data_IF_043790218602
#
_entry.id   IF_043790218602
#
_cell.length_a   1.000
_cell.length_b   1.000
_cell.length_c   1.000
_cell.angle_alpha   90.00
_cell.angle_beta   90.00
_cell.angle_gamma   90.00
#
_symmetry.space_group_name_H-M   'P 1'
#
loop_
_entity.id
_entity.type
_entity.pdbx_description
1 polymer ?
#
# COMPACT_ATOMS: atom_id res chain seq x y z
N UNK A 1 13.76 17.01 -3.91
CA UNK A 1 14.41 16.61 -1.97
C UNK A 1 14.96 15.02 -1.70
N UNK A 2 15.89 14.92 -1.02
CA UNK A 2 16.58 13.97 -0.41
C UNK A 2 15.48 12.84 0.30
N UNK A 3 15.29 11.58 0.11
CA UNK A 3 14.97 10.79 1.60
C UNK A 3 16.08 9.45 1.38
N UNK A 4 16.36 9.05 3.07
CA UNK A 4 17.38 8.07 3.15
C UNK A 4 16.43 6.59 3.33
N UNK A 5 16.35 5.43 3.06
CA UNK A 5 15.12 4.29 3.41
C UNK A 5 16.37 3.43 4.11
N UNK A 6 15.61 3.14 5.38
CA UNK A 6 16.66 2.05 6.35
C UNK A 6 15.86 0.65 6.29
N UNK A 7 16.22 -0.34 5.79
CA UNK A 7 15.34 -1.39 5.51
C UNK A 7 16.68 -2.44 5.18
N UNK A 8 16.32 -4.44 5.65
CA UNK A 8 17.06 -4.80 5.77
C UNK A 8 16.39 -6.07 4.57
N UNK A 9 17.02 -7.25 4.21
CA UNK A 9 16.30 -8.76 3.88
C UNK A 9 17.52 -9.43 4.10
N UNK A 10 16.88 -10.50 4.38
CA UNK A 10 18.09 -12.01 4.18
C UNK A 10 17.47 -13.16 3.99
N UNK A 11 17.48 -14.08 4.45
CA UNK A 11 17.01 -15.86 4.20
C UNK A 11 15.87 -15.88 5.56
N UNK A 12 16.39 -15.45 6.72
CA UNK A 12 15.44 -15.44 8.01
C UNK A 12 14.61 -14.32 7.96
N UNK A 13 14.86 -13.13 8.10
CA UNK A 13 14.12 -11.66 7.75
C UNK A 13 12.71 -11.96 6.46
N UNK A 14 13.40 -12.50 5.43
CA UNK A 14 12.48 -12.57 4.02
C UNK A 14 12.52 -11.13 2.77
N UNK A 15 12.19 -10.67 2.55
CA UNK A 15 12.24 -10.03 1.63
C UNK A 15 11.14 -8.69 1.44
N UNK A 16 10.26 -9.06 2.85
CA UNK A 16 9.46 -8.31 2.16
C UNK A 16 9.09 -6.67 2.54
N UNK A 17 10.11 -6.31 3.73
CA UNK A 17 10.23 -4.89 4.31
C UNK A 17 11.30 -4.73 2.70
N UNK A 18 12.19 -4.84 2.23
CA UNK A 18 13.15 -4.48 1.22
C UNK A 18 12.37 -4.21 0.16
N UNK A 19 11.35 -4.82 -0.39
CA UNK A 19 10.51 -5.03 -1.52
C UNK A 19 9.26 -3.56 -1.29
N UNK A 20 8.14 -3.57 -0.16
CA UNK A 20 7.49 -2.43 0.07
C UNK A 20 8.24 -1.06 -0.10
N UNK A 21 9.41 -1.42 0.76
CA UNK A 21 10.52 -0.23 0.69
C UNK A 21 11.08 0.18 -0.44
N UNK A 22 11.25 -0.67 -1.32
CA UNK A 22 11.41 -0.65 -2.90
C UNK A 22 10.33 0.08 -3.62
N UNK A 23 9.13 -0.39 -3.41
CA UNK A 23 8.13 0.15 -3.90
C UNK A 23 7.86 1.90 -3.55
N UNK A 24 7.78 2.28 -2.58
CA UNK A 24 7.67 3.23 -2.35
C UNK A 24 9.06 3.99 -2.61
N UNK A 25 9.97 3.78 -2.86
CA UNK A 25 10.91 4.39 -3.15
C UNK A 25 11.09 4.48 -4.96
N UNK A 26 10.40 3.91 -5.90
CA UNK A 26 10.09 4.52 -6.84
C UNK A 26 8.71 5.51 -6.97
N UNK A 27 7.69 5.16 -6.18
CA UNK A 27 6.80 6.33 -5.98
C UNK A 27 7.28 7.63 -5.67
N UNK A 28 8.44 7.60 -4.40
CA UNK A 28 9.14 9.26 -3.91
C UNK A 28 9.89 9.56 -4.94
N UNK A 29 10.43 8.81 -5.88
CA UNK A 29 11.63 9.02 -6.66
C UNK A 29 10.45 9.83 -7.94
N UNK A 30 9.28 9.30 -8.34
CA UNK A 30 8.38 9.71 -9.36
C UNK A 30 7.73 11.22 -8.86
N UNK A 31 8.32 11.78 -7.15
CA UNK A 31 7.42 12.73 -7.22
C UNK A 31 9.26 14.01 -7.18
N UNK A 32 10.46 13.40 -7.98
CA UNK A 32 11.48 14.04 -8.38
C UNK A 32 12.47 14.12 -6.95
N UNK A 33 12.22 13.09 -6.15
CA UNK A 33 13.27 12.75 -5.01
C UNK A 33 14.20 12.37 -5.52
N UNK A 34 15.66 12.29 -4.56
CA UNK A 34 16.99 11.62 -4.77
C UNK A 34 17.26 10.68 -3.45
N UNK A 35 16.98 8.92 -4.00
CA UNK A 35 16.68 7.96 -2.97
C UNK A 35 18.17 7.10 -2.45
N UNK A 36 18.16 6.96 -1.61
CA UNK A 36 19.50 6.28 -0.76
C UNK A 36 18.87 5.47 0.50
N UNK A 37 19.36 4.03 -0.06
CA UNK A 37 19.18 3.19 0.21
C UNK A 37 20.33 2.65 1.42
N UNK A 38 19.66 2.34 2.98
CA UNK A 38 20.59 2.18 3.78
C UNK A 38 20.53 0.59 4.51
N UNK A 39 21.25 -0.27 3.95
CA UNK A 39 20.72 -1.97 4.24
C UNK A 39 22.02 -2.64 4.58
N UNK A 40 21.94 -3.85 5.54
CA UNK A 40 22.81 -4.46 5.33
C UNK A 40 22.66 -6.05 4.73
N UNK A 41 23.69 -6.44 4.05
CA UNK A 41 23.69 -7.66 3.16
C UNK A 41 24.21 -8.75 4.18
N UNK A 42 23.84 -10.06 5.01
CA UNK A 42 24.54 -10.69 5.37
C UNK A 42 24.54 -12.15 4.85
N UNK A 43 23.68 -12.28 3.59
CA UNK A 43 23.51 -13.36 3.13
C UNK A 43 23.53 -13.57 1.58
N UNK A 44 23.69 -12.25 0.83
CA UNK A 44 23.50 -11.46 -0.25
C UNK A 44 21.76 -11.71 -0.76
N UNK A 45 21.00 -11.49 -0.03
CA UNK A 45 19.63 -11.58 -0.61
C UNK A 45 19.42 -9.76 -0.40
N UNK A 46 19.78 -9.20 0.53
CA UNK A 46 19.46 -7.66 0.04
C UNK A 46 20.00 -7.05 -1.32
N UNK A 47 21.18 -7.62 -0.78
CA UNK A 47 21.89 -6.78 -2.48
C UNK A 47 21.07 -7.65 -3.69
N UNK A 48 21.00 -8.80 -3.71
CA UNK A 48 20.01 -9.37 -5.12
C UNK A 48 18.78 -8.63 -4.92
N UNK A 49 17.99 -8.41 -4.32
CA UNK A 49 16.66 -7.19 -4.00
C UNK A 49 16.91 -5.70 -4.72
N UNK A 50 17.65 -5.32 -4.69
CA UNK A 50 17.96 -3.98 -4.75
C UNK A 50 19.30 -4.06 -6.23
N UNK A 51 20.06 -4.90 -6.75
CA UNK A 51 20.43 -5.10 -7.65
C UNK A 51 19.78 -4.47 -9.07
N UNK A 52 20.21 -4.03 -9.70
CA UNK A 52 20.06 -3.50 -10.66
C UNK A 52 18.82 -2.15 -10.51
N UNK A 53 18.69 -1.92 -9.09
CA UNK A 53 17.64 -0.51 -8.97
C UNK A 53 18.01 0.61 -9.15
N UNK A 54 17.11 1.83 -9.67
CA UNK A 54 18.05 3.28 -9.98
C UNK A 54 18.84 3.50 -8.80
N UNK A 55 18.20 3.35 -7.75
CA UNK A 55 19.06 3.97 -6.26
C UNK A 55 20.18 3.54 -6.15
N UNK A 56 20.76 4.34 -4.97
CA UNK A 56 21.80 4.58 -4.37
C UNK A 56 21.66 3.82 -3.23
N UNK A 57 22.86 3.05 -2.98
CA UNK A 57 23.09 1.71 -1.50
C UNK A 57 24.57 1.99 -0.82
N UNK A 58 24.24 2.69 0.32
CA UNK A 58 24.83 2.40 1.70
C UNK A 58 24.97 1.12 2.47
N UNK A 59 25.85 0.33 2.14
CA UNK A 59 25.94 -0.95 2.60
C UNK A 59 26.43 -1.05 4.07
N UNK A 60 25.61 -1.04 5.43
CA UNK A 60 26.59 -0.92 6.42
C UNK A 60 26.82 -2.31 7.21
N UNK A 61 27.71 -1.91 7.49
CA UNK A 61 28.59 -2.70 8.13
C UNK A 61 27.83 -3.63 9.33
N UNK A 62 28.77 -5.06 9.41
CA UNK A 62 28.11 -5.62 10.68
C UNK A 62 28.68 -5.47 11.77
N UNK A 63 27.84 -5.42 13.12
CA UNK A 63 28.58 -4.81 14.68
C UNK A 63 27.30 -4.31 14.85
N UNK A 64 27.64 -3.49 16.19
CA UNK A 64 26.67 -2.60 16.72
C UNK A 64 26.76 -1.54 16.05
N UNK A 65 26.16 -0.51 16.61
CA UNK A 65 26.42 1.24 15.65
C UNK A 65 25.49 1.50 14.56
N UNK A 66 24.58 0.82 14.38
CA UNK A 66 23.14 0.93 13.70
C UNK A 66 22.71 2.77 13.56
N UNK A 67 23.14 3.30 14.38
CA UNK A 67 22.86 4.75 14.32
C UNK A 67 23.58 5.61 14.28
N UNK A 68 25.23 5.41 14.59
CA UNK A 68 26.72 6.12 13.76
C UNK A 68 26.96 5.85 12.86
N UNK A 69 26.61 4.16 12.18
CA UNK A 69 26.87 4.68 10.38
C UNK A 69 26.02 5.48 9.70
N UNK A 70 24.23 5.24 10.23
CA UNK A 70 23.33 5.38 9.39
C UNK A 70 23.76 7.08 9.31
N UNK A 71 23.73 8.35 10.45
CA UNK A 71 24.21 9.34 10.61
C UNK A 71 25.93 9.78 9.67
N UNK A 72 26.68 8.80 9.87
CA UNK A 72 27.79 9.00 8.92
C UNK A 72 27.46 8.70 7.56
N UNK A 73 26.71 8.26 6.81
CA UNK A 73 26.25 8.05 5.80
C UNK A 73 25.46 8.86 5.02
N UNK A 74 24.71 9.65 5.75
CA UNK A 74 23.71 11.02 5.64
C UNK A 74 24.32 12.34 6.22
N UNK A 75 25.23 12.25 6.50
CA UNK A 75 25.96 13.83 7.65
C UNK A 75 25.85 14.69 5.97
N UNK A 76 26.93 13.97 5.16
CA UNK A 76 27.17 14.93 3.76
C UNK A 76 26.06 15.61 2.83
N UNK A 77 25.34 15.03 2.85
CA UNK A 77 24.18 15.05 2.40
C UNK A 77 22.55 14.71 3.36
N UNK A 78 22.16 15.62 4.65
CA UNK A 78 21.00 15.37 4.95
C UNK A 78 19.88 14.89 4.58
N UNK A 79 18.64 13.67 4.38
CA UNK A 79 17.51 14.29 3.89
C UNK A 79 16.79 14.74 4.12
N UNK A 80 15.20 14.95 3.71
CA UNK A 80 14.54 15.30 4.17
C UNK A 80 13.47 14.51 5.29
N UNK A 81 13.59 13.73 4.73
CA UNK A 81 12.46 12.28 4.96
C UNK A 81 14.00 11.23 5.27
N UNK A 82 14.14 10.46 6.77
CA UNK A 82 14.37 9.22 6.76
C UNK A 82 12.96 7.77 7.06
N UNK A 83 12.95 7.14 5.66
CA UNK A 83 11.83 6.39 6.01
C UNK A 83 12.46 5.00 6.56
N UNK A 84 11.54 4.32 7.96
CA UNK A 84 12.50 3.24 8.48
C UNK A 84 11.79 2.27 8.66
N UNK A 85 12.15 0.67 7.95
CA UNK A 85 11.11 -0.40 7.97
C UNK A 85 11.95 -1.14 8.70
N UNK A 86 11.89 -1.43 9.58
CA UNK A 86 12.82 -2.49 10.63
C UNK A 86 12.42 -2.75 11.90
N UNK A 87 12.08 -3.65 12.74
CA UNK A 87 11.55 -4.42 13.75
C UNK A 87 12.06 -3.41 15.07
N UNK A 88 13.82 -3.91 14.80
CA UNK A 88 14.77 -3.46 16.05
C UNK A 88 15.18 -2.21 15.91
N UNK A 89 14.34 -1.16 14.93
CA UNK A 89 14.54 0.42 15.42
C UNK A 89 13.44 1.65 16.05
N UNK A 90 14.04 1.97 17.10
CA UNK A 90 12.88 2.56 18.28
C UNK A 90 13.28 4.29 18.48
N UNK A 91 12.48 4.63 19.19
CA UNK A 91 12.40 6.14 19.41
C UNK A 91 13.84 6.64 19.72
N UNK A 92 14.86 5.80 20.11
CA UNK A 92 16.28 6.47 20.33
C UNK A 92 16.84 6.29 19.02
N UNK A 93 16.94 5.15 18.22
CA UNK A 93 17.51 5.69 16.98
C UNK A 93 16.98 6.97 16.25
N UNK A 94 15.38 6.70 16.05
CA UNK A 94 14.55 8.22 15.24
C UNK A 94 15.08 9.39 16.03
N UNK A 95 15.07 9.85 17.29
CA UNK A 95 15.36 10.73 18.29
C UNK A 95 16.81 10.93 17.50
N UNK A 96 18.30 10.32 17.41
CA UNK A 96 19.32 10.28 17.11
C UNK A 96 19.39 11.04 16.06
N UNK A 97 18.95 10.56 15.27
CA UNK A 97 18.85 10.61 13.41
C UNK A 97 18.56 12.19 13.57
N UNK A 98 17.18 12.27 13.77
CA UNK A 98 16.30 13.46 13.92
C UNK A 98 17.51 14.58 14.43
N UNK A 99 18.08 14.40 15.39
CA UNK A 99 18.94 15.78 16.28
C UNK A 99 20.24 15.77 15.34
N UNK A 100 20.53 14.77 15.16
CA UNK A 100 21.93 15.05 14.08
C UNK A 100 21.71 15.50 12.58
N UNK A 101 20.35 15.22 12.13
CA UNK A 101 20.76 15.48 10.51
C UNK A 101 19.78 16.47 9.94
N UNK A 102 18.60 16.88 11.25
CA UNK A 102 17.21 17.66 10.97
C UNK A 102 16.53 16.86 10.49
N UNK A 103 16.15 15.47 10.16
CA UNK A 103 15.63 15.20 9.05
C UNK A 103 14.41 14.32 10.22
N UNK A 104 13.12 14.87 8.99
CA UNK A 104 11.66 14.24 9.76
C UNK A 104 12.04 12.31 9.56
N UNK A 105 11.41 11.70 10.17
CA UNK A 105 11.06 10.50 10.41
C UNK A 105 10.35 10.04 9.81
N UNK A 106 9.46 9.18 8.96
CA UNK A 106 8.86 8.02 8.68
C UNK A 106 9.12 6.99 8.64
N UNK A 107 7.95 5.73 9.67
CA UNK A 107 8.28 4.49 9.93
C UNK A 107 7.07 4.22 9.23
N UNK A 108 7.28 2.58 8.76
CA UNK A 108 6.33 1.45 8.26
C UNK A 108 6.92 0.45 9.35
N UNK A 109 5.51 0.25 10.21
CA UNK A 109 5.16 -1.01 11.13
C UNK A 109 3.80 -1.25 11.26
N UNK A 110 3.86 -2.61 11.25
CA UNK A 110 2.90 -3.36 11.43
C UNK A 110 2.55 -4.47 13.08
N UNK A 111 3.47 -4.20 14.11
CA UNK A 111 3.78 -4.50 15.40
C UNK A 111 2.94 -3.60 16.52
N UNK A 112 3.25 -2.91 16.70
CA UNK A 112 2.81 -1.65 17.47
C UNK A 112 3.32 -2.60 18.59
N UNK A 113 4.98 -2.80 18.93
CA UNK A 113 5.47 -3.37 19.96
C UNK A 113 6.42 -2.79 20.85
N UNK A 114 6.97 -1.55 20.40
CA UNK A 114 8.31 -0.85 20.91
C UNK A 114 7.42 0.71 21.04
N UNK A 115 8.79 1.34 21.51
CA UNK A 115 8.47 2.88 21.65
C UNK A 115 8.75 3.22 20.26
N UNK A 116 8.30 4.58 19.45
CA UNK A 116 8.53 4.95 18.49
C UNK A 116 8.10 6.73 18.12
N UNK A 117 9.11 7.15 17.39
CA UNK A 117 9.20 8.72 17.75
C UNK A 117 8.94 9.03 16.53
N UNK A 118 8.24 8.64 15.52
CA UNK A 118 8.02 9.43 13.84
C UNK A 118 7.16 10.80 13.75
N UNK A 119 7.86 11.16 12.64
CA UNK A 119 6.67 12.45 12.05
C UNK A 119 5.77 11.90 11.40
N UNK A 120 5.63 10.86 10.96
CA UNK A 120 4.59 10.24 9.92
C UNK A 120 4.79 8.51 10.00
N UNK A 121 3.98 7.74 10.78
CA UNK A 121 3.90 6.61 11.16
C UNK A 121 2.58 5.85 9.67
N UNK A 122 3.09 4.97 9.25
CA UNK A 122 2.64 4.07 8.24
C UNK A 122 2.11 2.98 8.46
N UNK A 123 0.98 2.37 8.60
CA UNK A 123 0.45 0.90 8.78
C UNK A 123 -0.48 0.80 7.98
N UNK A 124 -0.25 -0.38 6.46
CA UNK A 124 -1.30 -0.70 5.57
C UNK A 124 -2.34 -1.82 6.31
N UNK A 125 -1.43 -2.38 7.57
CA UNK A 125 -2.55 -3.50 8.11
C UNK A 125 -3.76 -3.22 8.69
N UNK A 126 -2.91 -2.06 9.87
CA UNK A 126 -4.50 -1.53 10.76
C UNK A 126 -4.99 -0.09 10.37
N UNK A 127 -6.17 0.40 9.75
CA UNK A 127 -7.01 1.45 9.69
C UNK A 127 -6.96 2.30 11.17
N UNK A 128 -7.32 1.30 12.40
CA UNK A 128 -6.87 2.20 13.67
C UNK A 128 -5.99 2.66 13.80
N UNK A 129 -4.61 2.30 13.41
CA UNK A 129 -3.11 2.60 13.81
C UNK A 129 -3.17 4.06 14.93
N UNK A 130 -3.91 4.80 14.41
CA UNK A 130 -4.16 5.84 15.76
C UNK A 130 -3.66 5.64 16.96
N UNK A 131 -5.32 5.30 16.78
CA UNK A 131 -5.57 3.82 18.48
C UNK A 131 -4.55 3.22 18.91
N UNK A 132 -3.98 1.73 18.08
CA UNK A 132 -3.16 0.74 18.12
C UNK A 132 -1.86 1.37 18.89
N UNK A 133 -1.63 2.54 18.33
CA UNK A 133 -0.39 3.31 18.43
C UNK A 133 0.21 4.01 19.70
N UNK A 134 -0.93 4.64 20.49
CA UNK A 134 -1.67 5.41 21.05
C UNK A 134 -0.46 5.58 22.43
N UNK A 135 -0.46 4.41 22.76
CA UNK A 135 0.84 4.45 24.13
C UNK A 135 2.31 3.96 23.38
N UNK A 136 2.56 3.67 22.12
CA UNK A 136 3.89 3.58 21.59
C UNK A 136 4.67 4.83 20.98
N UNK A 137 3.97 5.97 21.09
CA UNK A 137 4.38 6.97 20.84
C UNK A 137 5.09 7.97 21.84
N UNK A 138 5.95 8.65 21.46
CA UNK A 138 7.16 9.31 22.26
C UNK A 138 6.66 10.94 22.10
N UNK A 139 6.06 11.00 20.77
CA UNK A 139 5.91 12.28 19.95
C UNK A 139 4.35 12.03 19.53
N UNK A 140 3.75 13.45 18.94
CA UNK A 140 2.78 13.57 17.87
C UNK A 140 3.17 13.20 17.10
N UNK A 141 2.37 12.37 16.23
CA UNK A 141 2.98 11.90 14.45
C UNK A 141 1.66 12.04 13.85
N UNK A 142 1.81 11.99 12.88
CA UNK A 142 0.64 12.35 11.05
C UNK A 142 0.25 10.80 10.92
N UNK A 143 -0.58 9.92 10.78
CA UNK A 143 -0.53 8.11 10.40
C UNK A 143 -1.51 8.47 8.92
N UNK A 144 -0.95 7.21 8.30
CA UNK A 144 -1.50 6.74 6.82
C UNK A 144 -1.05 5.45 7.30
N UNK A 145 -2.98 5.20 7.57
CA UNK A 145 -3.64 4.29 8.31
C UNK A 145 -4.82 3.15 7.47
N UNK A 146 -4.54 2.04 7.22
CA UNK A 146 -5.53 0.83 6.35
C UNK A 146 -4.63 0.81 4.77
N UNK A 147 -5.89 -0.30 4.14
CA UNK A 147 -4.86 -1.16 3.09
C UNK A 147 -5.08 0.26 1.74
N UNK A 148 -5.73 1.45 1.96
CA UNK A 148 -5.54 2.33 0.69
C UNK A 148 -4.19 2.78 1.17
N UNK A 149 -3.40 2.75 1.78
CA UNK A 149 -1.89 2.93 1.87
C UNK A 149 -0.91 1.60 1.77
N UNK A 150 -1.36 0.65 1.11
CA UNK A 150 -0.87 -0.41 0.89
C UNK A 150 0.50 -0.31 -0.43
N UNK A 151 1.52 -0.74 0.52
CA UNK A 151 3.12 -0.44 -0.24
C UNK A 151 3.43 -1.07 -1.71
N UNK A 152 2.43 -0.85 -2.14
CA UNK A 152 2.57 -1.87 -4.02
C UNK A 152 3.42 -0.89 -4.77
N UNK A 153 4.18 -1.96 -5.69
CA UNK A 153 4.82 -1.39 -6.52
C UNK A 153 3.49 -0.54 -7.72
N UNK A 154 4.15 0.62 -8.31
CA UNK A 154 3.43 1.37 -8.99
C UNK A 154 2.76 0.65 -9.96
N UNK A 155 3.37 -0.39 -10.52
CA UNK A 155 2.53 -1.28 -11.99
C UNK A 155 1.42 -1.69 -11.21
N UNK A 156 1.12 -1.99 -10.05
CA UNK A 156 -0.20 -2.91 -9.61
C UNK A 156 -1.42 -1.60 -9.15
N UNK A 157 -0.94 -0.11 -9.84
CA UNK A 157 -2.19 0.67 -10.26
C UNK A 157 -3.02 0.37 -11.62
N UNK A 158 -2.18 0.06 -12.43
CA UNK A 158 -2.39 -0.46 -13.60
C UNK A 158 -2.35 -1.89 -14.46
N UNK A 159 -2.19 -2.19 -13.49
CA UNK A 159 -2.02 -3.68 -13.63
C UNK A 159 -3.38 -4.84 -13.83
N UNK A 160 -3.65 -5.86 -14.82
CA UNK A 160 -4.91 -6.70 -15.10
C UNK A 160 -5.57 -6.56 -13.96
N UNK A 161 -6.65 -6.44 -13.83
CA UNK A 161 -7.62 -7.14 -12.55
C UNK A 161 -8.28 -8.63 -12.93
N UNK A 162 -7.92 -9.22 -12.58
CA UNK A 162 -8.80 -10.70 -11.98
C UNK A 162 -10.30 -10.58 -12.86
N UNK A 163 -10.82 -11.37 -14.00
CA UNK A 163 -11.60 -11.59 -14.71
C UNK A 163 -12.80 -12.56 -14.11
N UNK A 164 -13.44 -12.04 -13.63
CA UNK A 164 -14.29 -13.64 -12.35
C UNK A 164 -14.89 -14.46 -13.55
N UNK A 165 -14.97 -15.54 -13.07
CA UNK A 165 -15.20 -16.92 -13.94
C UNK A 165 -15.81 -17.84 -12.84
N UNK A 166 -17.21 -18.33 -13.67
CA UNK A 166 -18.09 -19.28 -12.82
C UNK A 166 -17.52 -20.77 -12.11
N UNK A 167 -16.61 -20.84 -13.09
CA UNK A 167 -16.10 -22.55 -12.82
C UNK A 167 -14.33 -21.86 -12.33
N UNK A 168 -14.05 -22.64 -11.66
CA UNK A 168 -12.49 -22.41 -11.13
C UNK A 168 -11.88 -23.64 -11.90
N UNK A 169 -11.37 -22.99 -13.31
CA UNK A 169 -10.11 -23.95 -13.83
C UNK A 169 -8.74 -23.82 -13.64
N UNK A 170 -8.34 -23.27 -12.71
CA UNK A 170 -7.17 -22.82 -12.41
C UNK A 170 -6.41 -22.02 -10.81
N UNK A 171 -5.71 -22.54 -10.68
CA UNK A 171 -5.79 -22.10 -9.08
C UNK A 171 -3.82 -21.52 -9.31
N UNK A 172 -3.84 -20.19 -8.33
CA UNK A 172 -2.40 -20.18 -8.06
C UNK A 172 -1.66 -20.08 -6.65
N UNK A 173 -0.49 -20.62 -6.44
CA UNK A 173 -0.11 -20.55 -5.19
C UNK A 173 1.19 -19.96 -4.84
N UNK A 174 1.39 -19.11 -4.06
CA UNK A 174 2.51 -18.10 -3.69
C UNK A 174 2.41 -18.35 -2.40
N UNK A 175 2.76 -18.23 -1.29
CA UNK A 175 2.90 -18.69 0.06
C UNK A 175 4.45 -17.30 0.40
N UNK A 176 5.14 -16.88 -0.39
CA UNK A 176 6.37 -16.10 0.22
C UNK A 176 7.25 -16.57 -0.57
N UNK A 177 8.44 -15.69 -0.85
CA UNK A 177 9.80 -15.76 -1.44
C UNK A 177 10.21 -16.68 -1.00
N UNK A 178 10.47 -17.58 0.49
CA UNK A 178 11.46 -18.78 0.74
C UNK A 178 10.03 -19.66 1.51
N UNK A 179 9.23 -19.55 1.48
CA UNK A 179 7.84 -20.41 2.38
C UNK A 179 9.16 -21.55 3.06
N UNK A 180 9.57 -21.05 4.11
CA UNK A 180 10.79 -22.32 4.89
C UNK A 180 9.64 -23.61 5.71
N UNK A 181 8.55 -23.42 5.75
CA UNK A 181 7.65 -24.10 6.14
C UNK A 181 6.97 -25.21 5.05
N UNK A 182 7.17 -24.83 4.20
CA UNK A 182 6.76 -25.55 3.03
C UNK A 182 5.09 -25.64 2.78
N UNK A 183 4.52 -24.59 3.14
CA UNK A 183 2.81 -23.96 2.71
C UNK A 183 2.74 -24.64 1.65
N UNK A 184 3.43 -23.80 0.39
CA UNK A 184 3.34 -24.28 -0.68
C UNK A 184 2.85 -25.80 -1.12
N UNK A 185 3.85 -26.79 -0.31
CA UNK A 185 3.80 -27.91 -0.84
C UNK A 185 2.67 -28.37 0.15
N UNK A 186 1.98 -28.11 1.25
CA UNK A 186 0.61 -27.97 1.90
C UNK A 186 -0.36 -28.26 1.13
N UNK A 187 -0.09 -26.64 0.31
CA UNK A 187 -1.79 -26.16 -0.76
C UNK A 187 -1.62 -26.93 -1.92
N UNK A 188 -0.53 -27.59 -2.40
CA UNK A 188 -0.72 -28.36 -3.60
C UNK A 188 -1.24 -29.89 -3.06
N UNK A 189 -0.78 -30.14 -2.24
CA UNK A 189 -1.59 -31.25 -2.23
C UNK A 189 -3.00 -30.90 -1.56
N UNK A 190 -3.62 -30.42 -0.55
CA UNK A 190 -4.91 -29.95 -0.28
C UNK A 190 -5.77 -29.95 -1.60
N UNK A 191 -5.28 -29.31 -2.66
CA UNK A 191 -6.32 -29.10 -4.44
C UNK A 191 -5.69 -30.64 -4.88
N UNK A 192 -4.86 -31.32 -4.86
CA UNK A 192 -5.05 -32.36 -5.28
C UNK A 192 -4.96 -33.98 -5.18
N UNK A 193 -4.51 -33.91 -3.73
CA UNK A 193 -4.79 -35.30 -2.85
C UNK A 193 -6.34 -35.00 -2.07
N UNK A 194 -6.80 -33.79 -1.55
CA UNK A 194 -7.93 -33.58 -0.34
C UNK A 194 -9.00 -33.38 -1.21
N UNK A 195 -8.68 -32.66 -2.66
CA UNK A 195 -10.10 -32.25 -3.18
C UNK A 195 -10.50 -33.20 -4.66
N UNK A 196 -9.14 -33.69 -5.28
CA UNK A 196 -9.08 -34.15 -6.63
C UNK A 196 -9.33 -33.14 -7.68
N UNK A 197 -8.54 -31.81 -7.27
CA UNK A 197 -8.80 -30.58 -8.26
C UNK A 197 -8.16 -31.25 -9.52
N UNK A 198 -8.82 -30.95 -10.70
CA UNK A 198 -8.29 -31.62 -11.91
C UNK A 198 -7.57 -30.18 -12.62
N UNK A 199 -8.16 -29.13 -12.31
CA UNK A 199 -7.87 -28.08 -13.06
C UNK A 199 -5.91 -27.53 -12.65
N UNK A 200 -5.84 -26.36 -13.90
CA UNK A 200 -4.55 -26.64 -13.99
C UNK A 200 -4.10 -25.77 -12.53
N UNK A 201 -3.14 -25.90 -12.02
CA UNK A 201 -2.03 -25.44 -11.05
C UNK A 201 -0.68 -24.77 -11.03
N UNK A 202 -0.76 -23.48 -10.84
CA UNK A 202 0.81 -23.03 -10.85
C UNK A 202 1.38 -22.69 -9.58
N UNK A 203 2.39 -22.99 -9.25
CA UNK A 203 2.96 -22.73 -7.69
C UNK A 203 4.21 -21.96 -8.05
N UNK A 204 4.42 -20.90 -7.63
CA UNK A 204 5.82 -19.94 -7.31
C UNK A 204 5.95 -20.18 -6.01
N UNK A 205 7.81 -20.40 -5.88
CA UNK A 205 8.72 -20.83 -5.44
C UNK A 205 10.03 -20.70 -5.15
N UNK A 206 10.50 -19.92 -4.94
CA UNK A 206 12.21 -19.88 -4.53
C UNK A 206 12.96 -21.43 -4.73
N UNK A 207 13.43 -21.23 -5.54
CA UNK A 207 15.02 -22.54 -5.73
C UNK A 207 15.52 -22.65 -4.34
N UNK A 208 15.66 -21.27 -3.73
CA UNK A 208 15.96 -21.53 -2.14
C UNK A 208 15.51 -21.65 -1.14
N UNK A 209 13.97 -22.24 -1.37
CA UNK A 209 13.02 -22.83 -0.13
C UNK A 209 13.64 -24.35 -0.13
N UNK A 210 13.27 -24.70 1.35
CA UNK A 210 13.65 -25.98 1.87
C UNK A 210 12.71 -26.91 0.61
N UNK A 211 11.51 -26.21 0.34
CA UNK A 211 10.21 -27.54 0.12
C UNK A 211 10.82 -27.60 -1.32
N UNK A 212 11.62 -26.79 -2.41
CA UNK A 212 11.16 -26.79 -3.72
C UNK A 212 11.94 -27.87 -3.91
N UNK A 213 12.39 -29.01 -4.26
CA UNK A 213 12.98 -30.24 -4.66
C UNK A 213 11.64 -31.40 -4.32
N UNK A 214 11.35 -31.31 -2.98
CA UNK A 214 9.83 -31.69 -3.26
C UNK A 214 8.55 -31.25 -3.87
N UNK A 215 8.52 -30.29 -3.82
CA UNK A 215 7.42 -29.26 -4.98
C UNK A 215 7.44 -29.87 -6.09
N UNK A 216 8.90 -30.28 -6.66
CA UNK A 216 8.90 -30.18 -8.23
C UNK A 216 8.73 -31.73 -8.52
N UNK A 217 8.89 -32.42 -7.89
CA UNK A 217 8.47 -33.71 -7.75
C UNK A 217 6.91 -33.99 -7.87
N UNK A 218 6.43 -33.53 -6.92
CA UNK A 218 5.23 -33.48 -6.72
C UNK A 218 4.26 -32.72 -7.82
N UNK A 219 4.94 -31.79 -8.23
CA UNK A 219 4.21 -31.09 -9.61
C UNK A 219 4.43 -31.91 -10.78
N UNK A 220 5.79 -32.94 -10.66
CA UNK A 220 5.68 -33.86 -11.88
C UNK A 220 5.02 -34.86 -11.87
N UNK A 221 4.33 -35.24 -10.63
CA UNK A 221 3.61 -36.31 -10.86
C UNK A 221 2.34 -36.25 -11.45
N UNK A 222 1.47 -34.31 -11.29
CA UNK A 222 0.42 -34.56 -11.76
C UNK A 222 0.32 -33.74 -13.15
N UNK A 223 -0.75 -34.33 -14.41
CA UNK A 223 -0.61 -33.19 -15.33
C UNK A 223 -1.27 -31.77 -14.88
N UNK A 224 -0.65 -30.74 -15.58
CA UNK A 224 -1.60 -29.14 -14.89
C UNK A 224 -0.88 -28.74 -14.07
N UNK A 225 -0.24 -29.34 -13.03
CA UNK A 225 0.93 -28.78 -12.08
C UNK A 225 1.94 -28.29 -12.69
N UNK A 226 2.53 -26.77 -12.64
CA UNK A 226 3.48 -26.44 -12.61
C UNK A 226 4.46 -25.42 -11.62
N UNK A 227 5.57 -26.14 -11.38
CA UNK A 227 6.52 -24.96 -10.48
C UNK A 227 7.17 -23.70 -11.15
N UNK A 228 7.43 -22.60 -10.52
CA UNK A 228 8.01 -21.61 -11.38
C UNK A 228 9.28 -21.41 -10.61
N UNK A 229 10.59 -20.81 -10.81
CA UNK A 229 11.27 -20.54 -9.79
C UNK A 229 11.53 -18.73 -9.71
N UNK A 230 10.66 -18.73 -9.13
CA UNK A 230 9.96 -17.01 -9.09
C UNK A 230 9.39 -16.59 -10.27
N UNK A 231 9.12 -15.11 -10.04
CA UNK A 231 8.52 -14.00 -11.09
C UNK A 231 9.71 -12.93 -10.73
N UNK A 232 9.53 -12.15 -12.02
CA UNK A 232 10.14 -10.79 -12.13
C UNK A 232 8.92 -10.01 -11.03
N UNK A 233 7.71 -10.07 -11.41
CA UNK A 233 6.21 -9.94 -10.48
C UNK A 233 5.50 -10.77 -10.43
N UNK A 234 4.43 -10.61 -9.81
CA UNK A 234 2.97 -11.49 -9.71
C UNK A 234 1.72 -10.76 -10.06
N UNK A 235 1.77 -9.89 -10.57
CA UNK A 235 0.36 -8.82 -10.84
C UNK A 235 -0.27 -9.96 -11.90
N UNK A 236 0.70 -10.36 -12.78
CA UNK A 236 0.12 -11.44 -14.00
C UNK A 236 -0.55 -12.59 -13.33
N UNK A 237 0.55 -12.83 -12.75
CA UNK A 237 0.44 -14.71 -11.57
C UNK A 237 -1.19 -14.54 -11.00
N UNK A 238 -1.36 -13.28 -10.41
CA UNK A 238 -2.53 -13.44 -9.61
C UNK A 238 -3.97 -12.75 -10.45
N UNK A 239 -3.54 -12.60 -11.51
CA UNK A 239 -4.58 -11.80 -12.49
C UNK A 239 -5.44 -13.44 -13.52
N UNK A 240 -4.28 -14.18 -13.88
CA UNK A 240 -4.52 -14.81 -14.99
C UNK A 240 -4.95 -16.38 -14.25
N UNK A 241 -5.43 -16.22 -12.80
CA UNK A 241 -5.70 -17.60 -12.13
C UNK A 241 -7.31 -17.40 -11.49
N UNK A 242 -7.86 -18.64 -11.23
CA UNK A 242 -9.64 -18.57 -10.83
C UNK A 242 -9.46 -18.16 -9.70
N UNK A 243 -8.12 -18.75 -8.73
CA UNK A 243 -8.31 -18.37 -7.48
C UNK A 243 -7.06 -18.76 -7.19
N UNK A 244 -6.41 -17.92 -5.94
CA UNK A 244 -5.35 -18.22 -5.28
C UNK A 244 -5.28 -18.65 -3.67
N UNK A 245 -4.27 -19.56 -3.77
CA UNK A 245 -3.66 -19.30 -2.44
C UNK A 245 -2.44 -19.03 -2.31
N UNK A 246 -2.36 -18.34 -0.78
CA UNK A 246 -0.72 -17.28 -0.35
C UNK A 246 -0.94 -17.03 1.50
N UNK A 247 -0.28 -16.80 1.62
CA UNK A 247 0.09 -16.21 2.81
C UNK A 247 -0.11 -14.83 3.48
N UNK A 248 -0.44 -14.51 4.81
CA UNK A 248 -1.04 -13.15 5.10
C UNK A 248 0.19 -12.28 4.65
N UNK A 249 1.46 -12.18 4.72
CA UNK A 249 2.45 -10.84 4.10
C UNK A 249 1.77 -9.96 3.38
N UNK A 250 2.80 -9.15 2.90
CA UNK A 250 2.50 -8.14 1.91
C UNK A 250 2.12 -8.80 0.41
N UNK A 251 2.40 -9.92 -0.27
CA UNK A 251 1.70 -10.20 -1.54
C UNK A 251 0.12 -10.72 -0.84
N UNK A 252 -0.87 -10.53 0.47
CA UNK A 252 -2.09 -10.38 0.62
C UNK A 252 -2.53 -9.28 0.24
N UNK A 253 -1.76 -7.75 -0.19
CA UNK A 253 -2.00 -6.74 -0.59
C UNK A 253 -2.61 -6.54 -1.83
N UNK A 254 -1.01 -7.58 -2.62
CA UNK A 254 -1.02 -7.30 -4.14
C UNK A 254 -2.48 -8.26 -4.58
N UNK A 255 -3.10 -9.61 -4.04
CA UNK A 255 -3.81 -10.34 -4.44
C UNK A 255 -5.33 -9.56 -3.98
N UNK A 256 -5.28 -8.54 -3.06
CA UNK A 256 -6.52 -7.51 -3.00
C UNK A 256 -7.08 -6.76 -3.97
N UNK A 257 -5.39 -6.17 -4.38
CA UNK A 257 -5.43 -5.13 -5.40
C UNK A 257 -5.68 -5.86 -6.53
N UNK A 258 -5.53 -7.04 -7.25
CA UNK A 258 -5.83 -7.76 -8.18
C UNK A 258 -6.93 -8.23 -8.53
N UNK A 259 -8.08 -7.93 -7.22
CA UNK A 259 -9.33 -8.60 -7.40
C UNK A 259 -9.87 -10.09 -7.45
N UNK A 260 -8.69 -10.78 -6.79
CA UNK A 260 -9.05 -12.03 -7.02
C UNK A 260 -9.28 -12.68 -5.85
N UNK A 261 -9.83 -13.89 -5.73
CA UNK A 261 -10.61 -14.95 -5.03
C UNK A 261 -9.42 -15.26 -4.09
N UNK A 262 -8.63 -15.20 -2.62
CA UNK A 262 -8.10 -15.78 -2.31
C UNK A 262 -7.85 -16.56 -0.76
N UNK A 263 -7.43 -17.86 -1.01
CA UNK A 263 -7.13 -18.62 0.82
C UNK A 263 -6.05 -17.44 1.07
N UNK A 264 -6.02 -17.75 2.86
CA UNK A 264 -5.26 -16.74 2.86
C UNK A 264 -4.57 -17.31 4.37
N UNK A 265 -3.84 -17.60 4.55
CA UNK A 265 -2.84 -18.82 5.66
C UNK A 265 -1.64 -17.91 6.46
N UNK A 266 -1.69 -17.85 7.57
CA UNK A 266 -1.01 -17.42 8.45
C UNK A 266 0.31 -18.42 8.49
N UNK A 267 1.29 -17.41 8.11
CA UNK A 267 2.73 -18.37 7.60
C UNK A 267 3.45 -17.91 8.96
N UNK A 268 3.34 -16.54 9.47
CA UNK A 268 4.01 -15.82 10.43
C UNK A 268 3.49 -15.45 11.62
N UNK A 269 3.95 -15.12 13.34
CA UNK A 269 3.41 -14.74 14.07
C UNK A 269 2.34 -12.70 13.81
N UNK A 270 3.67 -12.29 12.94
CA UNK A 270 2.81 -10.71 12.24
C UNK A 270 1.65 -11.10 11.32
N UNK A 271 1.43 -12.26 11.17
CA UNK A 271 0.52 -11.87 10.15
C UNK A 271 -0.92 -12.25 10.75
N UNK A 272 -1.32 -12.53 12.14
CA UNK A 272 -2.30 -12.93 13.16
C UNK A 272 -3.44 -12.25 12.98
N UNK A 273 -2.86 -10.41 13.35
CA UNK A 273 -3.49 -9.33 12.89
C UNK A 273 -4.10 -9.06 11.40
N UNK A 274 -3.64 -9.60 10.71
CA UNK A 274 -4.25 -9.03 9.05
C UNK A 274 -5.60 -10.28 8.62
N UNK A 275 -4.68 -11.46 8.63
CA UNK A 275 -5.36 -12.53 8.15
C UNK A 275 -6.91 -12.52 8.64
N UNK A 276 -7.22 -12.56 9.76
CA UNK A 276 -8.88 -12.48 10.16
C UNK A 276 -9.29 -11.12 10.59
N UNK A 277 -8.82 -10.38 9.79
CA UNK A 277 -9.21 -8.71 9.97
C UNK A 277 -9.87 -8.61 9.05
N UNK A 278 -8.98 -8.65 7.25
CA UNK A 278 -9.25 -9.55 6.06
C UNK A 278 -10.46 -10.33 5.76
N UNK A 279 -10.24 -11.66 6.60
CA UNK A 279 -11.40 -12.42 6.44
C UNK A 279 -13.04 -11.87 7.01
N UNK A 280 -12.76 -11.37 8.15
CA UNK A 280 -14.22 -10.28 8.81
C UNK A 280 -14.70 -8.93 7.51
N UNK A 281 -13.43 -8.38 6.78
CA UNK A 281 -13.92 -7.51 5.63
C UNK A 281 -14.53 -8.38 4.43
N UNK A 282 -14.44 -9.84 4.39
CA UNK A 282 -15.16 -10.52 3.38
C UNK A 282 -13.74 -10.61 1.91
N UNK A 283 -12.13 -10.31 2.27
CA UNK A 283 -11.73 -10.23 1.60
C UNK A 283 -10.98 -11.29 0.94
N UNK A 284 -10.80 -12.06 2.19
CA UNK A 284 -10.13 -13.65 1.72
C UNK A 284 -10.65 -14.44 2.29
N UNK A 285 -10.67 -15.87 2.05
CA UNK A 285 -10.67 -17.12 2.88
C UNK A 285 -9.78 -17.37 3.74
N UNK A 286 -9.79 -17.15 5.22
CA UNK A 286 -8.99 -17.73 6.12
C UNK A 286 -9.12 -19.10 6.38
N UNK A 287 -7.93 -19.95 5.89
CA UNK A 287 -7.43 -21.26 6.28
C UNK A 287 -7.43 -21.10 7.53
N UNK A 288 -8.31 -21.46 8.89
CA UNK A 288 -7.37 -21.46 10.27
C UNK A 288 -7.53 -22.35 10.46
N UNK A 289 -5.86 -22.76 11.56
CA UNK A 289 -5.29 -24.33 11.84
C UNK A 289 -6.41 -24.23 13.20
N UNK A 290 -7.40 -25.64 13.34
CA UNK A 290 -7.88 -25.79 14.36
C UNK A 290 -7.00 -27.10 14.99
N UNK A 291 -5.95 -27.61 14.59
CA UNK A 291 -5.29 -28.83 15.35
C UNK A 291 -5.29 -29.72 14.04
N UNK A 292 -5.89 -29.50 12.75
CA UNK A 292 -5.82 -30.66 11.68
C UNK A 292 -4.47 -30.63 10.80
N UNK A 293 -4.02 -29.33 10.53
CA UNK A 293 -2.76 -28.87 10.11
C UNK A 293 -3.12 -28.13 8.77
N UNK A 294 -2.62 -27.68 8.15
CA UNK A 294 -2.30 -26.47 7.24
C UNK A 294 -3.16 -27.51 6.23
N UNK A 295 -2.74 -28.11 5.56
CA UNK A 295 -3.63 -28.97 4.18
C UNK A 295 -4.87 -28.69 4.36
N UNK A 296 -5.34 -29.22 5.50
CA UNK A 296 -7.11 -29.72 5.89
C UNK A 296 -7.57 -28.22 6.03
N UNK A 297 -6.81 -27.25 6.45
CA UNK A 297 -7.32 -26.23 6.73
C UNK A 297 -7.70 -25.23 5.06
N UNK A 298 -6.46 -25.33 4.74
CA UNK A 298 -6.63 -25.15 2.60
C UNK A 298 -7.24 -26.09 2.30
N UNK A 299 -7.94 -27.04 2.25
CA UNK A 299 -8.87 -28.23 2.05
C UNK A 299 -10.26 -27.51 2.33
N UNK A 300 -10.46 -27.39 3.45
CA UNK A 300 -11.73 -27.21 4.36
C UNK A 300 -12.53 -25.61 3.36
N UNK A 301 -11.46 -24.84 2.78
CA UNK A 301 -11.40 -23.38 2.24
C UNK A 301 -11.26 -23.63 0.82
N UNK A 302 -10.64 -24.32 0.18
CA UNK A 302 -10.83 -24.42 -1.07
C UNK A 302 -12.63 -25.19 -1.50
N UNK A 303 -13.04 -26.29 -0.65
CA UNK A 303 -14.09 -26.89 -0.66
C UNK A 303 -15.18 -25.77 -0.55
N UNK A 304 -15.68 -25.10 -0.28
CA UNK A 304 -16.65 -24.25 0.00
C UNK A 304 -16.42 -23.17 -1.43
N UNK A 305 -15.08 -22.28 -1.55
CA UNK A 305 -14.89 -21.51 -2.69
C UNK A 305 -14.89 -22.19 -4.27
N UNK A 306 -14.77 -23.55 -4.71
CA UNK A 306 -14.79 -24.14 -5.81
C UNK A 306 -16.29 -24.29 -5.58
N UNK A 307 -17.07 -25.03 -4.64
CA UNK A 307 -18.46 -24.51 -5.07
C UNK A 307 -19.42 -23.61 -4.80
N UNK A 308 -19.01 -22.08 -4.37
CA UNK A 308 -19.30 -21.45 -4.40
C UNK A 308 -19.28 -19.36 -5.04
N UNK A 309 -19.68 -19.83 -6.42
CA UNK A 309 -19.18 -18.44 -7.07
C UNK A 309 -19.53 -17.11 -6.59
N UNK A 310 -20.94 -16.73 -5.50
CA UNK A 310 -21.33 -15.80 -4.98
C UNK A 310 -20.22 -15.58 -4.00
N UNK A 311 -19.82 -16.65 -3.37
CA UNK A 311 -18.78 -16.21 -2.07
C UNK A 311 -17.49 -15.72 -2.89
N UNK A 312 -16.91 -16.51 -3.92
CA UNK A 312 -15.75 -15.70 -4.61
C UNK A 312 -15.83 -14.69 -5.37
N UNK A 313 -16.81 -14.07 -6.03
CA UNK A 313 -17.53 -12.96 -6.28
C UNK A 313 -17.48 -11.94 -5.47
N UNK A 314 -18.08 -11.88 -4.18
CA UNK A 314 -17.87 -11.20 -2.81
C UNK A 314 -16.19 -11.11 -2.71
N UNK A 315 -15.63 -11.85 -2.34
CA UNK A 315 -14.37 -12.22 -1.67
C UNK A 315 -13.29 -11.51 -2.71
N UNK A 316 -13.58 -11.24 -3.89
CA UNK A 316 -12.47 -10.79 -5.30
C UNK A 316 -13.14 -8.86 -4.90
N UNK A 317 -14.63 -9.07 -5.04
CA UNK A 317 -15.40 -7.48 -4.67
C UNK A 317 -14.53 -7.06 -4.17
N UNK A 318 -14.83 -7.58 -2.30
CA UNK A 318 -14.42 -6.46 -1.45
C UNK A 318 -12.78 -6.35 -1.11
N UNK A 319 -12.38 -7.06 -2.06
CA UNK A 319 -10.45 -7.13 -1.72
C UNK A 319 -10.31 -6.03 -2.70
N UNK A 320 -10.90 -6.01 -4.01
CA UNK A 320 -10.75 -4.78 -5.33
C UNK A 320 -11.05 -3.57 -4.83
N UNK A 321 -11.95 -3.20 -3.62
CA UNK A 321 -12.15 -2.07 -3.29
C UNK A 321 -11.40 -1.65 -1.31
N UNK A 322 -10.72 -2.61 -1.55
CA UNK A 322 -10.34 -2.09 0.19
C UNK A 322 -8.37 -1.57 -0.65
N UNK A 323 -7.67 -2.31 -1.54
CA UNK A 323 -6.73 -1.94 -2.52
C UNK A 323 -6.56 -1.41 -3.67
N UNK A 324 -6.64 -0.37 -4.08
CA UNK A 324 -6.24 0.15 -5.47
C UNK A 324 -5.49 0.01 -6.40
N UNK A 325 -3.70 -0.13 -5.42
CA UNK A 325 -2.70 -0.42 -6.43
C UNK A 325 -1.97 1.31 -5.46
N UNK A 326 -2.68 1.75 -5.41
CA UNK A 326 -2.02 3.57 -5.06
C UNK A 326 -1.14 3.96 -4.17
N UNK A 327 -1.73 3.34 -2.94
CA UNK A 327 -1.20 3.24 -2.01
C UNK A 327 0.30 4.11 -1.44
N UNK A 328 1.12 3.46 -2.27
CA UNK A 328 2.78 3.82 -2.25
C UNK A 328 2.93 5.36 -2.99
N UNK A 329 1.90 5.45 -4.33
CA UNK A 329 1.95 6.84 -4.43
C UNK A 329 1.15 8.26 -3.69
N UNK A 330 0.12 7.94 -2.82
CA UNK A 330 -0.77 8.45 -1.86
C UNK A 330 0.30 8.20 -1.02
N UNK A 331 1.65 7.68 -0.27
CA UNK A 331 2.42 8.17 0.90
C UNK A 331 3.38 8.87 0.26
N UNK A 332 3.93 8.45 -1.04
CA UNK A 332 4.71 9.78 -1.97
C UNK A 332 4.25 11.17 -2.03
N UNK A 333 3.02 11.63 -2.19
CA UNK A 333 2.92 12.23 -2.31
C UNK A 333 2.42 13.47 -0.79
N UNK A 334 2.26 12.62 0.25
CA UNK A 334 2.51 12.86 1.51
C UNK A 334 3.83 13.41 2.15
N UNK A 335 4.51 12.87 1.76
CA UNK A 335 6.23 13.16 2.11
C UNK A 335 7.25 14.17 1.30
N UNK A 336 6.30 14.14 -0.03
CA UNK A 336 6.66 15.31 -0.90
C UNK A 336 6.00 16.70 -0.35
N UNK A 337 4.75 16.64 -0.47
CA UNK A 337 4.09 17.87 0.16
C UNK A 337 4.39 18.08 1.23
N UNK A 338 4.40 17.63 2.37
CA UNK A 338 5.15 17.59 3.64
C UNK A 338 6.46 18.23 3.62
N UNK A 339 7.36 17.63 2.59
CA UNK A 339 8.91 18.78 2.26
C UNK A 339 8.67 19.93 1.59
N UNK A 340 7.38 20.74 1.09
CA UNK A 340 7.66 22.02 0.91
C UNK A 340 7.77 21.41 -1.30
N UNK A 341 6.75 20.37 -1.46
CA UNK A 341 7.07 19.98 -3.47
C UNK A 341 6.06 20.92 -3.08
N UNK A 342 6.10 21.50 -4.76
CA UNK A 342 5.09 22.34 -5.32
C UNK A 342 3.97 21.51 -5.52
N UNK A 343 3.00 21.99 -5.10
CA UNK A 343 0.99 21.72 -5.67
C UNK A 343 1.28 22.12 -7.25
N UNK A 344 0.86 21.24 -7.91
CA UNK A 344 0.19 21.55 -9.72
C UNK A 344 -2.06 22.02 -8.90
N UNK A 345 -1.64 22.89 -9.98
CA UNK A 345 -3.40 22.75 -10.05
C UNK A 345 -3.44 22.59 -11.62
N UNK A 346 -4.94 22.00 -11.66
CA UNK A 346 -5.56 21.53 -13.10
C UNK A 346 -7.20 22.29 -12.38
N UNK A 347 -7.97 22.43 -13.70
CA UNK A 347 -9.77 21.48 -13.74
C UNK A 347 -9.91 20.79 -13.90
N UNK A 348 -10.70 21.04 -12.89
CA UNK A 348 -11.69 19.56 -12.48
C UNK A 348 -12.52 19.12 -13.97
N UNK A 349 -12.47 17.89 -14.08
CA UNK A 349 -13.44 17.11 -14.69
C UNK A 349 -14.40 16.43 -14.50
N UNK A 350 -15.22 15.50 -15.43
CA UNK A 350 -16.09 14.45 -15.28
C UNK A 350 -15.41 13.20 -14.38
N UNK A 351 -14.06 12.97 -14.62
CA UNK A 351 -13.81 11.94 -13.94
C UNK A 351 -13.47 12.02 -12.24
N UNK A 352 -13.57 13.33 -12.00
CA UNK A 352 -13.16 13.84 -10.69
C UNK A 352 -14.68 13.72 -9.51
N UNK A 353 -15.77 13.21 -10.13
CA UNK A 353 -17.08 13.35 -9.59
C UNK A 353 -16.88 12.56 -8.11
N UNK A 354 -16.49 11.34 -8.39
CA UNK A 354 -16.91 10.41 -7.22
C UNK A 354 -15.55 10.81 -6.03
N UNK A 355 -14.05 11.27 -6.39
CA UNK A 355 -13.17 11.80 -5.46
C UNK A 355 -13.94 12.61 -4.75
N UNK A 356 -14.44 14.03 -5.62
CA UNK A 356 -15.04 15.59 -4.69
C UNK A 356 -16.28 14.63 -3.75
N UNK A 357 -17.05 13.61 -4.60
CA UNK A 357 -18.06 13.17 -3.55
C UNK A 357 -17.51 12.28 -1.77
N UNK A 358 -16.51 11.25 -2.05
CA UNK A 358 -15.91 10.95 -1.34
C UNK A 358 -15.01 12.31 -0.26
N UNK A 359 -14.51 13.30 -0.77
CA UNK A 359 -14.19 13.65 0.04
C UNK A 359 -15.22 14.66 0.40
N UNK A 360 -15.82 15.20 0.05
CA UNK A 360 -17.46 15.87 0.46
C UNK A 360 -17.64 14.74 1.86
N UNK A 361 -18.39 13.41 1.78
CA UNK A 361 -18.61 12.78 2.60
C UNK A 361 -17.88 12.40 3.56
N UNK A 362 -16.08 12.73 3.55
CA UNK A 362 -14.72 12.18 4.88
C UNK A 362 -15.79 13.18 6.06
N UNK A 363 -15.93 12.03 6.92
CA UNK A 363 -16.44 12.25 8.12
C UNK A 363 -16.25 13.59 8.70
N UNK A 364 -14.57 13.95 8.65
CA UNK A 364 -14.76 15.65 9.10
C UNK A 364 -15.21 16.79 8.32
N UNK A 365 -14.87 16.61 7.63
CA UNK A 365 -15.74 17.41 6.30
C UNK A 365 -17.58 17.41 6.82
N UNK A 366 -18.10 16.66 6.53
CA UNK A 366 -19.67 16.00 6.87
C UNK A 366 -19.72 16.88 8.18
N UNK A 367 -18.70 16.34 9.44
CA UNK A 367 -19.16 17.03 10.75
C UNK A 367 -18.96 18.62 10.94
N UNK A 368 -17.78 19.51 9.70
CA UNK A 368 -17.79 20.54 9.30
C UNK A 368 -18.40 21.21 8.57
N UNK A 369 -19.52 20.61 8.09
CA UNK A 369 -20.43 21.40 7.09
C UNK A 369 -21.68 22.10 7.36
N UNK A 370 -22.33 22.42 6.65
CA UNK A 370 -23.40 23.36 7.30
C UNK A 370 -24.55 22.20 6.99
N UNK A 371 -24.22 21.13 6.40
CA UNK A 371 -25.06 19.92 6.36
C UNK A 371 -24.81 18.56 6.42
N UNK A 372 -24.70 18.11 8.11
CA UNK A 372 -23.92 17.19 8.17
C UNK A 372 -24.63 15.77 7.55
N UNK A 373 -25.34 15.12 7.14
CA UNK A 373 -25.79 14.53 6.15
C UNK A 373 -24.74 13.88 5.30
N UNK A 374 -24.59 13.17 5.19
CA UNK A 374 -24.11 12.27 3.57
C UNK A 374 -24.55 12.78 2.46
N UNK A 375 -23.80 13.47 1.26
CA UNK A 375 -24.59 13.29 0.26
C UNK A 375 -24.62 12.34 -0.72
N UNK A 376 -25.45 11.98 -1.10
CA UNK A 376 -25.90 11.02 -1.90
C UNK A 376 -25.24 11.03 -3.81
N UNK A 377 -24.95 9.89 -3.60
CA UNK A 377 -24.09 10.16 -5.19
C UNK A 377 -25.20 10.62 -6.34
N UNK A 378 -26.75 10.31 -6.75
CA UNK A 378 -27.44 11.14 -7.49
C UNK A 378 -27.90 12.63 -7.38
N UNK A 379 -27.64 12.92 -5.86
CA UNK A 379 -27.64 14.42 -6.21
C UNK A 379 -26.17 14.87 -5.92
N UNK A 380 -24.45 14.62 -5.62
CA UNK A 380 -23.78 15.00 -6.33
C UNK A 380 -23.62 14.93 -7.32
N UNK A 381 -23.95 14.07 -8.12
CA UNK A 381 -23.80 13.75 -9.75
C UNK A 381 -24.63 14.86 -10.63
N UNK A 382 -25.84 15.73 -9.95
CA UNK A 382 -26.71 16.62 -10.47
C UNK A 382 -25.78 18.00 -10.26
N UNK A 383 -25.52 17.95 -8.96
CA UNK A 383 -24.99 19.61 -8.61
C UNK A 383 -23.53 19.58 -9.62
N UNK A 384 -22.47 18.53 -9.58
CA UNK A 384 -20.84 18.30 -9.98
C UNK A 384 -21.67 18.70 -11.64
N UNK A 385 -22.19 17.64 -11.82
CA UNK A 385 -22.44 18.38 -13.61
C UNK A 385 -23.30 19.82 -14.24
N UNK A 386 -23.94 20.38 -12.94
CA UNK A 386 -24.13 22.14 -13.26
C UNK A 386 -23.19 22.83 -13.16
N UNK A 387 -22.25 22.62 -12.15
CA UNK A 387 -20.90 23.30 -11.54
C UNK A 387 -19.68 23.20 -12.67
N UNK A 388 -19.89 22.06 -13.43
CA UNK A 388 -18.98 21.88 -14.53
C UNK A 388 -19.40 22.49 -15.81
N UNK A 389 -20.34 22.78 -15.89
CA UNK A 389 -21.02 23.74 -16.87
C UNK A 389 -21.35 24.97 -16.84
N UNK A 390 -21.28 25.55 -15.85
CA UNK A 390 -20.73 26.86 -15.30
C UNK A 390 -19.84 27.45 -15.32
N UNK A 391 -18.87 27.04 -16.42
CA UNK A 391 -17.38 27.58 -16.46
C UNK A 391 -17.14 29.00 -15.98
N UNK A 392 -18.33 30.02 -16.60
CA UNK A 392 -18.13 31.66 -16.02
C UNK A 392 -18.23 31.71 -14.82
N UNK A 393 -19.59 31.11 -14.13
CA UNK A 393 -19.29 31.80 -12.51
C UNK A 393 -18.84 30.38 -11.71
N UNK A 394 -18.35 29.48 -12.41
CA UNK A 394 -18.24 28.12 -11.24
C UNK A 394 -16.79 27.66 -11.68
N UNK A 395 -15.74 27.76 -10.84
CA UNK A 395 -14.14 27.05 -11.40
C UNK A 395 -14.00 25.78 -10.23
N UNK A 396 -14.17 24.85 -10.81
CA UNK A 396 -13.53 23.81 -9.37
C UNK A 396 -12.26 23.36 -9.91
N UNK A 397 -10.95 23.51 -9.10
CA UNK A 397 -9.48 23.12 -9.01
C UNK A 397 -9.39 22.15 -8.16
N UNK A 398 -8.58 21.45 -9.03
CA UNK A 398 -7.78 20.28 -8.70
C UNK A 398 -6.41 20.51 -8.22
N UNK A 399 -6.28 20.39 -7.14
CA UNK A 399 -4.61 20.66 -6.44
C UNK A 399 -4.15 18.86 -6.45
N UNK A 400 -2.72 18.69 -7.06
CA UNK A 400 -2.09 17.13 -7.08
C UNK A 400 -0.28 17.73 -6.74
N UNK A 401 -0.16 16.80 -5.99
CA UNK A 401 1.16 16.41 -5.98
C UNK A 401 2.23 16.33 -7.08
N UNK A 402 3.34 16.36 -7.31
CA UNK A 402 3.80 16.38 -8.57
C UNK A 402 3.75 14.98 -8.95
N UNK A 403 3.95 13.99 -8.68
CA UNK A 403 3.27 12.51 -9.24
C UNK A 403 2.03 12.55 -9.55
N UNK A 404 0.80 13.75 -9.57
CA UNK A 404 -0.16 13.83 -10.57
C UNK A 404 -1.13 13.50 -9.07
N UNK A 405 -0.81 12.54 -7.83
CA UNK A 405 -2.04 12.17 -6.75
C UNK A 405 -2.79 13.49 -6.34
N UNK A 406 -3.67 13.37 -6.55
CA UNK A 406 -4.74 14.67 -5.78
C UNK A 406 -4.94 14.88 -4.83
N UNK A 407 -4.59 16.04 -3.94
CA UNK A 407 -4.13 16.36 -2.23
C UNK A 407 -5.63 17.59 -2.16
N UNK A 408 -6.01 17.85 -2.73
CA UNK A 408 -7.40 18.57 -2.42
C UNK A 408 -7.90 19.11 -3.75
N UNK A 409 -9.21 20.33 -3.34
CA UNK A 409 -9.83 21.06 -4.63
C UNK A 409 -10.15 22.33 -4.00
N UNK A 410 -9.81 23.20 -4.52
CA UNK A 410 -10.47 24.81 -4.70
C UNK A 410 -11.45 25.10 -5.83
N UNK A 411 -12.77 25.51 -4.83
CA UNK A 411 -14.09 25.62 -5.68
C UNK A 411 -14.04 27.56 -5.32
N UNK A 412 -13.96 28.01 -6.78
CA UNK A 412 -14.35 29.61 -6.86
C UNK A 412 -15.75 29.71 -7.35
N UNK A 413 -16.15 30.32 -6.73
CA UNK A 413 -17.70 30.50 -7.17
C UNK A 413 -18.11 32.35 -7.40
N UNK A 414 -18.31 33.10 -8.85
CA UNK A 414 -18.57 34.29 -8.78
C UNK A 414 -20.24 34.96 -8.44
N UNK A 415 -19.97 35.68 -7.27
CA UNK A 415 -21.28 36.45 -6.43
C UNK A 415 -20.86 37.65 -6.29
N UNK A 416 -21.85 38.08 -7.40
CA UNK A 416 -21.97 39.30 -7.83
C UNK A 416 -20.60 40.50 -8.28
N UNK A 417 -19.86 40.43 -7.20
CA UNK A 417 -18.76 41.54 -7.39
C UNK A 417 -17.07 40.83 -6.52
N UNK A 418 -17.55 39.55 -6.41
CA UNK A 418 -16.07 38.56 -5.93
C UNK A 418 -16.36 37.46 -6.28
N UNK A 419 -15.07 36.69 -5.85
CA UNK A 419 -15.22 35.09 -5.62
C UNK A 419 -15.54 34.51 -4.43
N UNK A 420 -16.57 33.88 -4.43
CA UNK A 420 -16.57 33.25 -3.03
C UNK A 420 -15.70 31.94 -3.06
N UNK A 421 -14.75 31.08 -2.40
CA UNK A 421 -13.92 30.58 -1.95
C UNK A 421 -14.02 28.99 -0.97
N UNK A 422 -14.09 27.70 -1.71
CA UNK A 422 -14.47 27.19 -0.99
C UNK A 422 -13.54 25.85 -1.28
N UNK A 423 -12.89 25.42 0.01
CA UNK A 423 -11.71 24.46 -0.36
C UNK A 423 -11.98 23.16 0.58
N UNK A 424 -11.13 21.91 -0.01
CA UNK A 424 -10.76 20.89 0.78
C UNK A 424 -9.76 20.13 0.51
N UNK A 425 -9.88 19.52 1.74
CA UNK A 425 -8.11 19.25 1.48
C UNK A 425 -7.87 17.95 2.18
N UNK A 426 -7.72 16.77 1.15
CA UNK A 426 -7.96 15.26 1.16
C UNK A 426 -7.39 14.59 2.78
N UNK A 427 -8.37 13.86 3.20
CA UNK A 427 -7.90 13.90 5.26
C UNK A 427 -6.24 13.57 4.89
N UNK A 428 -5.29 12.76 4.23
CA UNK A 428 -4.04 12.32 4.36
C UNK A 428 -3.10 13.48 4.43
N UNK A 429 -3.37 14.72 3.89
CA UNK A 429 -2.71 16.06 3.62
C UNK A 429 -3.11 16.85 4.74
N UNK A 430 -3.84 16.98 5.40
CA UNK A 430 -4.23 17.65 6.58
C UNK A 430 -3.35 17.54 7.50
N UNK A 431 -3.17 18.75 8.18
CA UNK A 431 -1.95 18.58 9.62
C UNK A 431 -0.87 19.17 8.93
N UNK A 432 -0.62 19.48 7.58
CA UNK A 432 1.09 19.12 7.05
C UNK A 432 1.12 21.01 6.68
N UNK A 433 0.29 21.93 6.71
CA UNK A 433 0.53 22.83 6.52
C UNK A 433 -0.24 23.43 5.11
N UNK A 434 -0.57 23.00 4.33
CA UNK A 434 -0.87 22.71 2.77
C UNK A 434 -1.60 23.91 2.48
N UNK A 435 -2.64 24.60 3.33
CA UNK A 435 -3.93 24.69 3.17
C UNK A 435 -3.55 26.60 2.24
N UNK A 436 -2.46 27.49 2.66
CA UNK A 436 -1.57 28.30 1.81
C UNK A 436 -1.49 28.42 0.64
N UNK A 437 -0.22 27.03 0.62
CA UNK A 437 0.52 26.29 -0.33
C UNK A 437 -1.45 26.08 -1.70
N UNK A 438 -2.08 25.35 -1.16
CA UNK A 438 -3.50 25.12 -1.96
C UNK A 438 -4.16 26.64 -2.80
N UNK A 439 -4.21 26.94 -1.65
CA UNK A 439 -5.14 27.95 -2.22
C UNK A 439 -4.17 29.16 -2.88
N UNK A 440 -3.37 29.25 -2.84
CA UNK A 440 -2.35 30.17 -3.26
C UNK A 440 -1.84 29.64 -4.71
N UNK A 441 -2.02 28.47 -4.61
CA UNK A 441 -1.86 27.80 -6.62
C UNK A 441 -3.20 27.57 -7.00
N UNK A 442 -4.16 27.78 -6.62
CA UNK A 442 -5.36 27.84 -7.08
C UNK A 442 -5.99 29.31 -7.35
N UNK A 443 -5.60 30.41 -6.83
CA UNK A 443 -6.00 31.29 -7.21
C UNK A 443 -4.81 32.43 -8.21
N UNK A 444 -3.57 31.46 -8.38
CA UNK A 444 -2.61 31.47 -9.35
C UNK A 444 -3.20 31.19 -10.65
N UNK A 445 -4.61 29.91 -11.27
CA UNK A 445 -5.12 30.05 -12.23
C UNK A 445 -6.10 30.85 -12.38
N UNK A 446 -6.60 31.97 -12.15
CA UNK A 446 -7.43 33.29 -12.29
C UNK A 446 -6.79 34.29 -13.33
N UNK A 447 -7.74 34.51 -14.24
CA UNK A 447 -6.99 35.37 -15.18
C UNK A 447 -6.77 36.77 -14.26
N UNK A 448 -5.55 37.23 -14.91
CA UNK A 448 -5.01 38.74 -14.95
C UNK A 448 -6.43 39.66 -14.79
N UNK A 449 -7.01 40.24 -13.45
CA UNK A 449 -8.14 41.01 -13.58
C UNK A 449 -9.20 40.67 -12.99
N UNK A 450 -9.42 39.65 -12.55
CA UNK A 450 -10.99 38.29 -11.76
C UNK A 450 -10.09 38.76 -10.38
N UNK A 451 -9.17 39.66 -9.45
CA UNK A 451 -8.29 39.24 -8.12
C UNK A 451 -9.01 40.22 -7.76
N UNK A 452 -10.22 40.21 -7.14
CA UNK A 452 -11.17 41.08 -6.19
C UNK A 452 -11.22 39.83 -5.11
N UNK A 453 -10.76 39.31 -4.19
CA UNK A 453 -11.34 38.25 -3.39
C UNK A 453 -11.93 38.76 -2.17
N UNK A 454 -13.05 38.40 -2.30
CA UNK A 454 -14.04 38.63 -0.68
C UNK A 454 -13.65 37.56 0.29
#
# INVERSE_FOLDING_TARGET
MRVAIRADASASLGTGHLRRCLALARAVAACGAEVLFLSRDTDGVAAGVLRGQPFGVHWLQGGEGDTVQCIDALAAAPPAWTIVDHYGLDSDWHDALRSRLGCRIAVVDDLADRALAPDLLIDHNDPDAAQTYAQRLTRPCAFLAGPAFALLDTLYATAPRYRFNEQVRSIGIFMGGTDPHGHCLAALLACRESLGFSGAIEVVCSPASPSHAALALACARWPGATLRDGLPDLAAFFARHDLQIGAGGGAVWERCCIGVPAIACVAAPNQLSTVPRLAALGAVAWAQEDGAGTQEAIAAQLRLLLAGPALRRGLGESAARLVDGQGSARVAAVLACAAGAPLRARPADAGDELLLLDWANDPVVRANAFQPEAVLPQQHSRWFAARLADSAGCRIVILEAPNGVPVGQVRLEWREHAWEIGYSMAAPYRGHGLAATLLGTAIATLPAGDAVLG
#
